data_IF_621683354131
#
_entry.id   IF_621683354131
#
_cell.length_a   1.000
_cell.length_b   1.000
_cell.length_c   1.000
_cell.angle_alpha   90.00
_cell.angle_beta   90.00
_cell.angle_gamma   90.00
#
_symmetry.space_group_name_H-M   'P 1'
#
loop_
_entity.id
_entity.type
_entity.pdbx_description
1 polymer ?
#
# COMPACT_ATOMS: atom_id res chain seq x y z
N UNK A 1 8.95 -28.22 12.83
CA UNK A 1 9.55 -27.77 12.15
C UNK A 1 9.08 -26.29 12.22
N UNK A 2 10.46 -25.46 12.46
CA UNK A 2 10.09 -23.80 12.37
C UNK A 2 10.07 -23.35 11.07
N UNK A 3 8.46 -22.81 10.25
CA UNK A 3 8.80 -22.08 9.30
C UNK A 3 9.30 -21.00 9.62
N UNK A 4 10.85 -20.81 9.14
CA UNK A 4 11.01 -19.12 9.14
C UNK A 4 10.13 -18.53 7.96
N UNK A 5 9.34 -18.00 8.19
CA UNK A 5 8.68 -16.71 7.70
C UNK A 5 9.49 -15.54 7.01
N UNK A 6 9.85 -15.27 6.29
CA UNK A 6 10.72 -14.45 5.48
C UNK A 6 9.57 -13.49 5.25
N UNK A 7 10.22 -12.00 5.84
CA UNK A 7 9.84 -11.09 6.24
C UNK A 7 9.82 -10.26 4.42
N UNK A 8 8.51 -10.10 3.72
CA UNK A 8 8.36 -9.41 2.53
C UNK A 8 8.99 -8.19 2.69
N UNK A 9 9.11 -7.26 3.57
CA UNK A 9 9.93 -5.96 3.71
C UNK A 9 10.24 -5.84 5.59
N UNK A 10 11.75 -5.66 5.61
CA UNK A 10 12.61 -5.38 6.60
C UNK A 10 12.90 -4.24 6.86
N UNK A 11 12.78 -3.14 7.60
CA UNK A 11 13.66 -1.87 7.81
C UNK A 11 14.70 -2.47 9.29
N UNK A 12 16.07 -1.79 9.18
CA UNK A 12 16.89 -1.88 9.90
C UNK A 12 17.91 -0.63 9.99
N UNK A 13 17.52 -0.42 11.35
CA UNK A 13 18.13 1.33 12.22
C UNK A 13 17.74 2.33 10.90
N UNK A 14 16.43 2.35 10.15
CA UNK A 14 16.09 3.51 9.36
C UNK A 14 16.19 4.88 9.80
N UNK A 15 17.29 5.42 9.09
CA UNK A 15 16.97 7.35 9.21
C UNK A 15 16.53 7.81 8.34
N UNK A 16 15.96 9.29 7.94
CA UNK A 16 15.83 10.03 7.13
C UNK A 16 15.65 11.72 7.37
N UNK A 17 16.56 12.60 6.93
CA UNK A 17 16.64 13.71 6.74
C UNK A 17 15.91 14.66 5.70
N UNK A 18 14.67 15.23 5.59
CA UNK A 18 14.73 16.17 4.84
C UNK A 18 16.04 17.12 4.07
N UNK A 19 16.52 17.13 3.18
CA UNK A 19 17.53 17.99 2.63
C UNK A 19 17.03 19.09 2.81
N UNK A 20 18.19 20.18 4.08
CA UNK A 20 18.06 21.47 4.54
C UNK A 20 17.14 21.06 5.98
N UNK A 21 16.60 19.99 6.53
CA UNK A 21 15.97 19.91 7.75
C UNK A 21 17.29 19.83 8.85
N UNK A 22 16.92 20.58 10.14
CA UNK A 22 17.72 20.71 11.01
C UNK A 22 17.32 19.15 11.76
N UNK A 23 16.95 18.37 11.75
CA UNK A 23 16.62 17.24 11.87
C UNK A 23 15.93 15.86 11.52
N UNK A 24 16.31 14.36 12.23
CA UNK A 24 16.18 13.67 12.02
C UNK A 24 14.47 13.57 12.11
N UNK A 25 13.41 13.07 10.96
CA UNK A 25 12.09 12.75 10.84
C UNK A 25 12.06 11.30 10.98
N UNK A 26 12.99 10.30 10.87
CA UNK A 26 13.08 9.31 10.97
C UNK A 26 14.56 9.12 11.72
N UNK A 27 14.40 7.98 12.91
CA UNK A 27 15.79 7.96 13.70
C UNK A 27 15.51 6.54 14.14
N UNK A 28 16.00 5.87 13.65
CA UNK A 28 16.71 4.30 14.13
C UNK A 28 15.24 2.98 13.68
N UNK A 29 14.52 3.23 12.86
CA UNK A 29 13.18 2.55 12.68
C UNK A 29 14.01 0.86 12.37
N UNK A 30 13.20 -0.21 13.43
CA UNK A 30 13.42 -1.17 12.76
C UNK A 30 11.45 -2.04 12.74
N UNK A 31 11.22 -2.52 12.21
CA UNK A 31 10.14 -3.31 11.62
C UNK A 31 10.43 -4.17 10.64
N UNK A 32 9.17 -5.16 11.15
CA UNK A 32 9.52 -6.59 9.62
C UNK A 32 7.97 -6.33 9.69
N UNK A 33 7.71 -6.93 8.16
CA UNK A 33 6.22 -6.59 7.52
C UNK A 33 6.67 -7.76 6.92
N UNK A 34 5.31 -9.05 7.49
CA UNK A 34 5.45 -10.41 7.04
C UNK A 34 3.88 -10.85 5.76
N UNK A 35 4.43 -11.42 4.67
CA UNK A 35 3.26 -12.38 4.06
C UNK A 35 1.91 -12.87 5.12
N UNK A 36 0.55 -12.74 4.71
CA UNK A 36 -0.83 -13.19 5.57
C UNK A 36 -0.84 -12.29 6.55
N UNK A 37 0.01 -11.29 6.44
CA UNK A 37 -0.69 -10.16 7.74
C UNK A 37 -1.06 -8.69 7.12
N UNK A 38 -2.23 -8.48 7.79
CA UNK A 38 -2.41 -6.72 7.89
C UNK A 38 -1.42 -6.37 8.89
N UNK A 39 -0.37 -4.98 8.60
CA UNK A 39 0.30 -4.51 9.87
C UNK A 39 -0.52 -3.08 9.71
N UNK A 40 -0.20 -2.84 10.53
CA UNK A 40 -1.40 -1.13 10.48
C UNK A 40 0.24 -0.40 11.22
N UNK A 41 0.47 0.83 10.79
CA UNK A 41 1.01 2.06 11.19
C UNK A 41 0.72 2.85 11.88
N UNK A 42 0.13 3.34 13.32
CA UNK A 42 -0.71 4.54 13.66
C UNK A 42 0.24 5.63 13.90
N UNK A 43 -0.23 6.55 14.69
CA UNK A 43 0.81 8.29 14.98
C UNK A 43 0.18 9.21 14.43
N UNK A 44 0.15 10.19 15.47
CA UNK A 44 -0.18 11.53 15.23
C UNK A 44 0.29 12.24 14.17
N UNK A 45 -0.25 12.95 13.35
CA UNK A 45 0.60 13.61 12.20
C UNK A 45 1.41 14.89 12.40
N UNK A 46 2.69 14.19 11.50
CA UNK A 46 3.79 14.97 11.49
C UNK A 46 4.95 13.92 11.91
N UNK A 47 4.25 12.56 13.05
CA UNK A 47 5.65 11.78 13.42
C UNK A 47 6.30 11.11 12.14
N UNK A 48 5.80 10.99 11.06
CA UNK A 48 7.10 10.47 9.94
C UNK A 48 6.16 9.34 9.41
N UNK A 49 4.94 9.11 9.32
CA UNK A 49 4.12 8.01 8.66
C UNK A 49 4.47 7.95 7.12
N UNK A 50 4.15 9.08 6.37
CA UNK A 50 3.92 9.07 5.23
C UNK A 50 5.95 9.24 4.37
N UNK A 51 6.40 9.71 5.33
CA UNK A 51 8.37 9.41 5.21
C UNK A 51 8.44 8.09 5.28
N UNK A 52 8.17 7.80 6.20
CA UNK A 52 8.19 6.02 5.99
C UNK A 52 7.74 5.61 4.68
N UNK A 53 6.53 5.71 4.59
CA UNK A 53 5.88 4.99 3.74
C UNK A 53 6.15 4.92 1.94
N UNK A 54 6.50 6.60 2.27
CA UNK A 54 7.88 6.79 0.67
C UNK A 54 8.55 5.80 0.49
N UNK A 55 9.56 5.74 1.62
CA UNK A 55 10.51 5.16 2.11
C UNK A 55 10.48 3.52 0.82
N UNK A 56 9.17 2.87 1.89
CA UNK A 56 8.83 1.36 1.39
C UNK A 56 8.65 1.18 0.43
N UNK A 57 7.83 2.40 -0.15
CA UNK A 57 7.68 2.11 -1.33
C UNK A 57 8.42 2.64 -2.66
N UNK A 58 9.66 2.75 -1.90
CA UNK A 58 10.82 3.47 -3.49
C UNK A 58 10.63 4.24 -3.48
N UNK A 59 9.89 5.45 -3.40
CA UNK A 59 9.71 7.27 -3.73
C UNK A 59 11.26 7.90 -3.37
N UNK A 60 11.69 7.09 -2.04
CA UNK A 60 12.89 7.60 -2.05
C UNK A 60 14.07 7.18 -1.29
N UNK A 61 15.33 7.50 -0.57
CA UNK A 61 16.01 6.86 -0.27
C UNK A 61 16.28 7.09 0.91
N UNK A 62 16.48 6.14 2.26
CA UNK A 62 16.92 6.21 3.52
C UNK A 62 17.97 6.76 3.60
N UNK A 63 18.78 8.18 4.54
CA UNK A 63 19.65 8.99 5.06
C UNK A 63 20.63 7.62 6.20
N UNK A 64 19.99 6.82 6.31
CA UNK A 64 20.95 5.54 6.86
C UNK A 64 20.04 4.42 7.28
N UNK A 65 20.83 3.12 7.39
CA UNK A 65 20.05 1.71 8.19
C UNK A 65 19.86 1.44 6.67
N UNK A 66 19.00 0.19 6.91
CA UNK A 66 18.97 -0.80 5.56
C UNK A 66 17.08 -1.04 5.09
N UNK A 67 16.77 -0.65 4.05
CA UNK A 67 15.40 -1.53 3.78
C UNK A 67 15.46 -2.42 2.76
N UNK A 68 15.15 -3.69 3.15
CA UNK A 68 15.22 -5.03 2.01
C UNK A 68 13.46 -5.38 1.95
N UNK A 69 13.52 -5.93 0.82
CA UNK A 69 12.67 -6.55 -0.49
C UNK A 69 12.67 -7.50 -0.24
N UNK A 70 12.05 -8.68 0.34
CA UNK A 70 12.61 -10.07 -0.04
C UNK A 70 14.00 -10.47 0.64
N UNK A 71 14.67 -10.09 1.46
CA UNK A 71 15.72 -9.93 1.46
C UNK A 71 16.88 -9.27 0.87
N UNK A 72 16.88 -8.65 -0.13
CA UNK A 72 17.33 -7.77 -1.51
C UNK A 72 17.05 -6.38 -0.66
N UNK A 73 18.71 -5.82 -0.73
CA UNK A 73 18.32 -4.34 -0.09
C UNK A 73 17.79 -3.44 -0.84
N UNK A 74 16.72 -2.14 -1.14
CA UNK A 74 16.11 -1.53 -2.04
C UNK A 74 16.97 -0.74 -2.33
N UNK A 75 18.40 -0.27 -1.55
CA UNK A 75 19.26 1.04 -2.20
C UNK A 75 19.91 0.41 -3.38
N UNK A 76 20.20 -1.11 -3.54
CA UNK A 76 20.75 -1.69 -5.18
C UNK A 76 19.81 -2.05 -5.70
N UNK A 77 18.46 -2.24 -5.75
CA UNK A 77 17.51 -2.21 -6.39
C UNK A 77 17.33 -1.36 -7.33
N UNK A 78 16.79 -1.78 -8.62
CA UNK A 78 15.97 -0.63 -9.60
C UNK A 78 14.34 -0.45 -8.73
N UNK A 79 14.26 1.31 -8.18
CA UNK A 79 13.66 1.48 -7.55
C UNK A 79 12.31 1.87 -8.97
N UNK A 80 12.43 1.59 -10.00
CA UNK A 80 11.40 2.09 -10.96
C UNK A 80 10.53 0.50 -10.84
N UNK A 81 11.67 -0.81 -11.19
CA UNK A 81 11.08 -2.05 -11.36
C UNK A 81 10.76 -2.35 -10.25
N UNK A 82 11.05 -2.19 -9.03
CA UNK A 82 10.48 -2.33 -7.74
C UNK A 82 8.82 -1.71 -7.70
N UNK A 83 8.44 -0.64 -8.07
CA UNK A 83 7.41 0.39 -8.06
C UNK A 83 6.50 0.04 -9.24
N UNK A 84 6.76 -0.07 -10.09
CA UNK A 84 6.04 -1.42 -11.29
C UNK A 84 5.68 -2.51 -11.20
N UNK A 85 6.40 -3.85 -10.24
CA UNK A 85 6.52 -5.05 -10.47
C UNK A 85 5.98 -5.69 -9.23
N UNK A 86 6.92 -4.76 -7.85
CA UNK A 86 6.78 -5.83 -6.65
C UNK A 86 5.85 -5.22 -5.28
N UNK A 87 5.61 -3.73 -5.56
CA UNK A 87 4.72 -3.01 -4.63
C UNK A 87 2.92 -2.26 -5.21
N UNK A 88 2.12 -2.39 -4.81
CA UNK A 88 1.40 -2.21 -4.99
C UNK A 88 0.85 -0.90 -3.90
N UNK A 89 0.46 0.91 -4.19
CA UNK A 89 0.34 1.75 -3.66
C UNK A 89 -0.90 2.17 -3.92
N UNK A 90 -1.81 2.06 -2.29
CA UNK A 90 -3.15 3.35 -2.41
C UNK A 90 -2.91 3.98 -1.57
N UNK A 91 -3.47 4.95 -2.97
CA UNK A 91 -3.18 6.60 -1.78
C UNK A 91 -5.04 6.89 -1.54
N UNK A 92 -4.75 8.23 -0.19
CA UNK A 92 -5.70 8.91 0.42
C UNK A 92 -6.82 9.69 -0.85
N UNK A 93 -5.71 10.19 -1.69
CA UNK A 93 -6.33 10.70 -2.70
C UNK A 93 -6.47 10.53 -3.89
N UNK A 94 -6.36 8.99 -4.03
CA UNK A 94 -7.17 8.24 -5.09
C UNK A 94 -5.95 8.38 -6.05
N UNK A 95 -4.82 9.24 -6.83
CA UNK A 95 -3.94 9.50 -7.49
C UNK A 95 -4.27 8.97 -9.00
N UNK A 96 -5.79 9.13 -9.60
CA UNK A 96 -6.14 8.54 -10.62
C UNK A 96 -5.80 9.39 -11.56
N UNK A 97 -5.54 9.26 -12.81
CA UNK A 97 -5.62 10.27 -14.18
C UNK A 97 -7.17 10.56 -14.47
N UNK A 98 -7.31 11.64 -14.26
CA UNK A 98 -8.82 12.31 -13.83
C UNK A 98 -9.52 12.23 -15.05
N UNK A 99 -9.16 12.32 -16.24
CA UNK A 99 -9.75 12.49 -18.23
C UNK A 99 -9.66 11.40 -18.20
N UNK A 100 -9.38 9.98 -17.75
CA UNK A 100 -8.99 8.94 -17.96
C UNK A 100 -10.39 7.97 -17.62
N UNK A 101 -11.12 6.92 -17.93
CA UNK A 101 -11.86 5.67 -17.37
C UNK A 101 -11.08 5.01 -16.13
N UNK A 102 -11.75 4.18 -15.73
CA UNK A 102 -11.62 3.47 -14.87
C UNK A 102 -10.90 2.23 -15.02
N UNK A 103 -11.15 1.82 -16.32
CA UNK A 103 -10.17 1.08 -16.91
C UNK A 103 -8.95 0.99 -17.55
N UNK A 104 -8.53 2.28 -18.07
CA UNK A 104 -7.84 3.13 -18.42
C UNK A 104 -7.05 3.57 -17.65
N UNK A 105 -6.94 3.69 -16.26
CA UNK A 105 -6.50 3.74 -15.42
C UNK A 105 -5.47 2.09 -15.06
N UNK A 106 -6.34 1.59 -15.37
CA UNK A 106 -5.83 0.23 -14.75
C UNK A 106 -4.52 -0.73 -15.68
N UNK A 107 -5.39 -0.56 -17.00
CA UNK A 107 -4.43 -0.53 -18.24
C UNK A 107 -3.19 0.08 -18.04
N UNK A 108 -3.18 1.23 -17.69
CA UNK A 108 -1.95 1.97 -17.90
C UNK A 108 -0.76 1.64 -17.00
N UNK A 109 -1.37 1.06 -15.76
CA UNK A 109 -0.46 0.28 -14.70
C UNK A 109 0.00 -1.24 -15.16
N UNK A 110 -0.86 -1.71 -15.48
CA UNK A 110 -0.55 -3.25 -16.31
C UNK A 110 0.46 -2.79 -17.25
N UNK A 111 0.35 -1.69 -18.67
CA UNK A 111 1.63 -0.92 -19.27
C UNK A 111 2.78 -0.79 -18.85
N UNK A 112 2.59 -0.20 -17.74
CA UNK A 112 3.84 0.21 -17.21
C UNK A 112 4.93 -0.98 -16.48
N UNK A 113 3.76 -1.77 -16.06
CA UNK A 113 4.20 -3.23 -15.41
C UNK A 113 5.27 -4.30 -16.28
N UNK A 114 5.33 -3.82 -17.65
CA UNK A 114 4.89 -4.66 -18.66
C UNK A 114 4.39 -6.29 -18.42
N UNK A 115 2.93 -5.90 -18.57
CA UNK A 115 2.38 -7.17 -18.17
C UNK A 115 1.76 -7.87 -19.49
N UNK A 116 1.91 -9.01 -19.85
CA UNK A 116 1.92 -10.17 -20.77
C UNK A 116 0.63 -10.28 -20.91
N UNK A 117 -0.39 -9.95 -20.06
CA UNK A 117 -2.11 -10.40 -20.42
C UNK A 117 -2.09 -9.75 -21.54
N UNK A 118 -2.67 -10.52 -22.61
CA UNK A 118 -3.10 -9.95 -23.74
C UNK A 118 -4.50 -8.95 -24.37
N UNK A 119 -5.20 -9.70 -23.84
CA UNK A 119 -6.55 -8.34 -23.45
C UNK A 119 -6.52 -7.47 -22.18
N UNK A 120 -5.59 -6.58 -22.18
CA UNK A 120 -5.66 -5.95 -21.09
C UNK A 120 -6.47 -5.26 -20.25
N UNK A 121 -8.10 -4.87 -20.72
CA UNK A 121 -9.55 -4.69 -20.92
C UNK A 121 -10.47 -5.45 -20.57
N UNK A 122 -10.17 -6.26 -21.05
CA UNK A 122 -11.27 -7.60 -20.82
C UNK A 122 -10.75 -8.15 -19.09
N UNK A 123 -9.63 -8.48 -18.76
CA UNK A 123 -9.22 -8.90 -17.52
C UNK A 123 -9.28 -7.41 -16.13
N UNK A 124 -9.22 -6.46 -17.00
CA UNK A 124 -9.45 -5.46 -16.08
C UNK A 124 -11.00 -5.07 -15.33
N UNK A 125 -11.65 -5.51 -16.55
CA UNK A 125 -13.34 -5.15 -16.72
C UNK A 125 -13.82 -6.06 -15.52
N UNK A 126 -13.13 -7.42 -15.99
CA UNK A 126 -13.42 -8.66 -14.84
C UNK A 126 -12.63 -8.46 -13.07
N UNK A 127 -11.62 -7.63 -13.09
CA UNK A 127 -11.16 -7.25 -11.57
C UNK A 127 -12.21 -6.20 -11.28
N UNK A 128 -12.72 -5.19 -12.11
CA UNK A 128 -13.24 -4.56 -11.13
C UNK A 128 -14.80 -4.85 -10.96
N UNK A 129 -15.25 -5.67 -11.59
CA UNK A 129 -16.49 -6.43 -11.37
C UNK A 129 -16.33 -7.08 -9.87
N UNK A 130 -15.17 -8.11 -9.51
CA UNK A 130 -15.12 -8.39 -8.34
C UNK A 130 -14.89 -7.87 -7.14
N UNK A 131 -14.51 -6.36 -7.34
CA UNK A 131 -14.40 -5.36 -6.77
C UNK A 131 -15.80 -4.30 -6.83
N UNK A 132 -17.00 -4.98 -6.78
CA UNK A 132 -18.14 -4.24 -6.93
C UNK A 132 -18.34 -2.99 -7.84
N UNK A 133 -17.54 -2.77 -9.21
CA UNK A 133 -17.64 -1.73 -9.83
C UNK A 133 -18.41 -2.34 -11.49
N UNK A 134 -19.83 -1.85 -11.50
CA UNK A 134 -20.32 -2.30 -12.87
C UNK A 134 -19.58 -1.91 -13.95
N UNK A 135 -19.73 -2.89 -15.06
CA UNK A 135 -19.05 -2.51 -16.38
C UNK A 135 -19.19 -1.11 -17.32
N UNK A 136 -20.56 -0.65 -16.66
CA UNK A 136 -21.02 0.38 -17.28
C UNK A 136 -20.07 1.37 -16.33
N UNK A 137 -20.06 1.43 -14.95
CA UNK A 137 -19.35 2.75 -13.80
C UNK A 137 -17.76 2.69 -14.69
N UNK A 138 -16.96 1.01 -14.81
CA UNK A 138 -16.06 0.69 -15.36
C UNK A 138 -15.41 1.71 -16.61
N UNK A 139 -16.56 1.97 -17.78
CA UNK A 139 -16.12 2.59 -18.98
C UNK A 139 -16.11 4.10 -18.83
N UNK A 140 -16.70 4.59 -17.51
CA UNK A 140 -16.67 6.30 -17.46
C UNK A 140 -15.63 6.89 -16.85
N UNK A 141 -15.40 7.81 -17.09
CA UNK A 141 -14.16 8.80 -16.81
C UNK A 141 -14.33 8.64 -14.86
N UNK A 142 -13.07 8.95 -13.95
CA UNK A 142 -13.30 8.67 -12.86
C UNK A 142 -13.67 9.64 -11.89
N UNK A 143 -13.83 10.88 -12.26
CA UNK A 143 -14.50 12.05 -11.72
C UNK A 143 -16.15 12.00 -12.14
N UNK A 144 -16.55 11.08 -12.51
CA UNK A 144 -18.10 10.65 -12.39
C UNK A 144 -18.25 9.13 -11.59
N UNK A 145 -17.34 8.89 -11.28
CA UNK A 145 -17.61 7.92 -10.00
C UNK A 145 -17.79 8.30 -8.51
N UNK A 146 -18.28 7.71 -7.70
CA UNK A 146 -18.51 7.82 -6.41
C UNK A 146 -16.85 8.07 -5.69
N UNK A 147 -16.54 8.78 -4.03
CA UNK A 147 -15.62 8.45 -3.55
C UNK A 147 -15.50 6.85 -3.67
N UNK A 148 -15.92 5.95 -2.74
CA UNK A 148 -15.58 4.53 -2.98
C UNK A 148 -15.98 3.57 -3.93
N UNK A 149 -15.95 3.66 -5.35
CA UNK A 149 -15.59 3.54 -6.40
C UNK A 149 -14.79 3.85 -7.04
N UNK A 150 -14.21 5.65 -6.80
CA UNK A 150 -12.65 5.83 -7.02
C UNK A 150 -11.79 4.96 -6.44
N UNK A 151 -12.05 4.93 -4.81
CA UNK A 151 -10.85 3.90 -3.75
C UNK A 151 -10.59 2.67 -4.41
N UNK A 152 -11.96 2.00 -4.74
CA UNK A 152 -12.03 0.56 -5.73
C UNK A 152 -11.09 0.89 -6.98
N UNK A 153 -11.56 1.61 -7.53
CA UNK A 153 -10.42 1.85 -8.90
C UNK A 153 -8.70 1.80 -8.65
N UNK A 154 -8.68 2.88 -7.35
CA UNK A 154 -7.40 2.68 -6.93
C UNK A 154 -6.82 1.32 -6.38
N UNK A 155 -7.14 1.20 -5.78
CA UNK A 155 -7.00 -0.42 -5.26
C UNK A 155 -6.92 -1.67 -6.49
N UNK A 156 -8.06 -1.31 -7.23
CA UNK A 156 -7.41 -2.32 -8.25
C UNK A 156 -6.42 -2.10 -9.78
N UNK A 157 -6.39 -0.46 -9.48
CA UNK A 157 -4.71 -0.22 -10.29
C UNK A 157 -3.50 -0.38 -9.75
N UNK A 158 -3.55 -0.61 -7.88
CA UNK A 158 -2.62 -1.44 -7.27
C UNK A 158 -2.53 -3.01 -7.27
N UNK A 159 -3.50 -3.26 -7.29
CA UNK A 159 -3.31 -4.67 -7.85
C UNK A 159 -2.80 -5.32 -8.93
N UNK A 160 -3.25 -4.60 -10.15
CA UNK A 160 -2.94 -5.12 -11.81
C UNK A 160 -2.06 -5.63 -12.03
N UNK A 161 -0.29 -5.63 -11.38
CA UNK A 161 0.60 -6.32 -11.50
C UNK A 161 0.82 -7.42 -10.59
N UNK A 162 -0.01 -7.65 -9.66
CA UNK A 162 -0.11 -8.89 -8.60
C UNK A 162 1.18 -8.85 -8.05
N UNK A 163 1.52 -7.16 -7.06
CA UNK A 163 2.29 -6.89 -6.09
C UNK A 163 2.36 -8.05 -5.09
N UNK A 164 3.12 -8.28 -4.24
CA UNK A 164 4.05 -9.49 -3.32
C UNK A 164 3.37 -8.42 -1.96
N UNK A 165 3.66 -6.79 -1.87
CA UNK A 165 2.93 -5.89 -0.77
C UNK A 165 2.62 -4.71 -0.99
N UNK A 166 1.25 -4.37 -0.70
CA UNK A 166 0.27 -3.62 -0.58
C UNK A 166 0.81 -2.50 0.38
N UNK A 167 0.46 -1.51 0.23
CA UNK A 167 0.82 -0.24 1.03
C UNK A 167 -0.17 1.34 0.80
N UNK A 168 -0.66 1.00 1.88
CA UNK A 168 -2.34 2.11 1.89
C UNK A 168 -1.84 3.52 2.55
N UNK A 169 -2.26 4.56 1.73
CA UNK A 169 -2.06 5.48 2.96
C UNK A 169 -3.42 6.09 3.02
N UNK A 170 -3.99 6.03 4.40
CA UNK A 170 -5.56 6.49 4.81
C UNK A 170 -6.22 6.40 3.77
N UNK A 171 -6.71 4.73 3.17
CA UNK A 171 -7.18 3.95 2.33
C UNK A 171 -8.75 3.96 2.65
N UNK A 172 -9.63 4.76 3.82
CA UNK A 172 -10.99 4.77 4.26
C UNK A 172 -10.83 6.08 4.66
N UNK A 173 -10.13 6.92 5.15
CA UNK A 173 -10.32 8.71 5.54
C UNK A 173 -10.92 9.51 5.10
N UNK A 174 -11.91 9.17 3.92
CA UNK A 174 -13.04 9.71 3.15
C UNK A 174 -14.13 9.60 2.72
N UNK A 175 -14.50 8.08 3.02
CA UNK A 175 -15.79 6.86 3.19
C UNK A 175 -16.69 7.07 4.24
N UNK A 176 -17.70 6.53 3.69
CA UNK A 176 -18.91 6.37 4.75
C UNK A 176 -18.67 5.01 5.62
N UNK A 177 -19.30 4.88 6.63
CA UNK A 177 -18.74 4.12 7.11
C UNK A 177 -19.52 2.03 6.46
N UNK A 178 -20.15 2.15 5.65
CA UNK A 178 -20.18 1.16 4.90
C UNK A 178 -19.32 0.89 3.96
N UNK A 179 -18.97 1.76 3.36
CA UNK A 179 -18.21 1.59 2.19
C UNK A 179 -16.46 1.35 2.73
N UNK A 180 -15.98 1.89 4.23
CA UNK A 180 -15.23 1.59 4.80
C UNK A 180 -15.13 0.10 5.30
N UNK A 181 -16.21 -0.29 5.50
CA UNK A 181 -16.17 -1.99 6.02
C UNK A 181 -15.82 -2.64 4.89
N UNK A 182 -16.01 -2.59 3.63
CA UNK A 182 -16.02 -3.36 2.53
C UNK A 182 -14.75 -3.12 1.80
N UNK A 183 -13.70 -2.00 1.74
CA UNK A 183 -12.56 -1.75 1.88
C UNK A 183 -11.75 -2.67 2.57
N UNK A 184 -11.84 -1.93 3.60
CA UNK A 184 -11.28 -3.10 4.71
C UNK A 184 -11.24 -4.71 4.58
N UNK A 185 -12.30 -5.34 4.35
CA UNK A 185 -12.78 -6.70 3.55
C UNK A 185 -11.69 -6.84 2.67
N UNK A 186 -11.70 -5.76 1.76
CA UNK A 186 -10.77 -6.42 0.86
C UNK A 186 -9.45 -6.63 1.04
N UNK A 187 -9.03 -5.11 2.02
CA UNK A 187 -7.14 -5.51 2.89
C UNK A 187 -7.22 -6.75 3.39
N UNK A 188 -8.16 -7.71 4.20
CA UNK A 188 -7.95 -8.48 5.06
C UNK A 188 -7.93 -9.93 3.91
N UNK A 189 -8.47 -9.69 2.77
CA UNK A 189 -8.72 -10.82 2.08
C UNK A 189 -7.42 -11.00 1.35
N UNK A 190 -6.90 -9.90 1.10
CA UNK A 190 -5.39 -9.78 0.58
C UNK A 190 -4.42 -10.48 1.31
N UNK A 191 -4.45 -10.07 2.48
CA UNK A 191 -3.66 -10.74 3.65
C UNK A 191 -4.01 -11.86 3.53
N UNK A 192 -4.63 -12.19 4.09
CA UNK A 192 -5.43 -13.70 5.08
C UNK A 192 -5.70 -15.00 4.11
N UNK A 193 -6.58 -14.54 2.67
CA UNK A 193 -6.49 -15.37 1.72
C UNK A 193 -5.15 -15.77 0.54
N UNK A 194 -4.93 -14.32 0.18
CA UNK A 194 -4.48 -14.15 -0.83
C UNK A 194 -3.01 -14.53 -0.34
N UNK A 195 -2.54 -14.32 1.05
CA UNK A 195 -1.02 -14.65 1.54
C UNK A 195 0.19 -13.11 0.94
N UNK A 196 -0.81 -12.05 0.88
CA UNK A 196 0.30 -10.41 0.48
C UNK A 196 0.37 -10.16 1.97
N UNK A 197 1.85 -9.37 1.73
CA UNK A 197 2.10 -8.56 3.14
C UNK A 197 1.32 -7.32 2.79
N UNK A 198 0.26 -6.70 3.71
CA UNK A 198 -0.83 -5.65 3.47
C UNK A 198 -0.44 -4.51 4.84
N UNK A 199 -0.03 -3.06 4.57
CA UNK A 199 0.55 -2.21 5.31
C UNK A 199 -0.27 -0.93 5.46
N UNK A 200 -1.00 -0.63 5.97
CA UNK A 200 -2.01 0.32 6.24
C UNK A 200 -1.61 1.28 6.89
N UNK A 201 -1.58 2.43 6.96
CA UNK A 201 -0.52 4.20 7.43
C UNK A 201 -1.97 4.91 7.73
N UNK A 202 -2.36 4.54 8.94
CA UNK A 202 -3.65 5.43 9.24
C UNK A 202 -3.78 5.74 10.30
N UNK A 203 -5.25 6.53 11.14
CA UNK A 203 -5.24 7.51 12.45
C UNK A 203 -6.40 6.55 12.68
N UNK A 204 -7.38 6.08 11.92
CA UNK A 204 -8.70 5.40 11.95
C UNK A 204 -8.73 4.06 13.11
N UNK A 205 -9.38 4.05 14.49
CA UNK A 205 -9.31 2.98 15.40
C UNK A 205 -9.80 1.93 14.65
N UNK A 206 -10.98 1.78 13.24
CA UNK A 206 -11.66 1.18 12.75
C UNK A 206 -10.27 -0.49 11.93
N UNK A 207 -9.73 0.59 11.32
CA UNK A 207 -8.83 -0.16 10.72
C UNK A 207 -7.61 -0.74 11.79
N UNK A 208 -7.51 -0.10 12.94
CA UNK A 208 -6.47 -1.18 13.95
C UNK A 208 -7.06 -1.77 14.32
N UNK A 209 -8.78 -2.14 14.13
CA UNK A 209 -9.21 -3.43 14.79
C UNK A 209 -9.48 -5.12 13.93
N UNK A 210 -8.68 -4.69 12.51
CA UNK A 210 -8.22 -5.81 11.55
C UNK A 210 -6.74 -6.06 11.42
N UNK A 211 -6.39 -5.21 12.19
CA UNK A 211 -4.93 -5.25 11.94
C UNK A 211 -4.25 -6.43 12.63
N UNK A 212 -2.87 -7.36 11.96
CA UNK A 212 -2.71 -8.64 12.92
C UNK A 212 -1.12 -8.06 13.90
N UNK A 213 -0.77 -6.80 13.19
CA UNK A 213 0.44 -6.29 13.99
C UNK A 213 0.02 -4.84 14.19
N UNK A 214 0.05 -3.70 15.17
CA UNK A 214 -0.08 -2.39 15.13
C UNK A 214 1.01 -2.09 15.50
N UNK A 215 1.69 -1.15 14.46
CA UNK A 215 2.47 0.00 15.03
C UNK A 215 2.52 0.76 15.14
N UNK A 216 3.13 1.60 16.74
CA UNK A 216 3.19 2.72 16.63
C UNK A 216 4.46 3.84 16.44
N UNK A 217 4.24 4.63 15.79
CA UNK A 217 5.46 6.01 15.30
C UNK A 217 5.16 7.10 15.99
N UNK A 218 5.98 7.27 16.98
CA UNK A 218 6.27 8.75 17.47
C UNK A 218 7.55 9.20 17.41
N UNK A 219 7.50 10.89 17.27
CA UNK A 219 8.72 11.30 16.97
C UNK A 219 10.05 10.74 16.22
N UNK A 220 9.75 10.16 15.12
CA UNK A 220 10.96 9.43 14.26
C UNK A 220 11.01 7.94 14.97
N UNK A 221 10.48 7.15 16.28
CA UNK A 221 11.00 6.08 16.28
C UNK A 221 9.65 5.19 15.98
N UNK A 222 9.24 4.11 16.20
CA UNK A 222 8.44 2.84 15.91
C UNK A 222 8.91 2.24 16.90
N UNK A 223 7.65 1.45 17.86
CA UNK A 223 7.68 0.38 18.45
C UNK A 223 6.26 -0.45 18.60
N UNK A 224 6.14 -1.79 18.37
CA UNK A 224 4.73 -2.59 18.64
C UNK A 224 3.82 -2.13 19.55
N UNK A 225 2.54 -1.53 19.01
CA UNK A 225 1.83 -1.34 20.41
C UNK A 225 0.75 -2.07 20.29
N UNK A 226 0.57 -3.39 19.38
CA UNK A 226 -0.56 -3.93 19.84
C UNK A 226 -1.07 -4.66 18.41
N UNK A 227 -2.05 -5.49 18.22
CA UNK A 227 -2.21 -6.57 16.79
C UNK A 227 -3.40 -7.07 17.73
N UNK A 228 -3.79 -8.37 16.73
CA UNK A 228 -4.52 -9.38 16.92
C UNK A 228 -3.58 -10.46 17.94
N UNK A 229 -3.93 -11.48 18.63
CA UNK A 229 -3.21 -12.50 18.56
C UNK A 229 -3.49 -13.82 18.24
#
# INVERSE_FOLDING_TARGET
MTVTTVSALTLKDVTYRYPGAGHDVLRGINAEFNNGQVHTIVGKSGSGKSTLLSLMAGLDVCGGGEITFEGGSLASTDRDRYRAKDIGVVFQGFNLVTNATAVENIVLSMNIAGSTIRDKSAHTYAVLEQLGISAEDAGRPVLKLSGGQQQRVGIARALSHDPAVIIADEPTGNLDQKTEEEILGIFIHLAHVENRCVIIVTHSTRVTQIADVILGIKSGKMDVVGGLR
#
